data_IF_215079711281
#
_entry.id   IF_215079711281
#
_cell.length_a   1.000
_cell.length_b   1.000
_cell.length_c   1.000
_cell.angle_alpha   90.00
_cell.angle_beta   90.00
_cell.angle_gamma   90.00
#
_symmetry.space_group_name_H-M   'P 1'
#
loop_
_entity.id
_entity.type
_entity.pdbx_description
1 polymer ?
#
# COMPACT_ATOMS: atom_id res chain seq x y z
N UNK A 1 -17.38 14.31 16.81
CA UNK A 1 -16.94 13.66 15.93
C UNK A 1 -18.37 12.21 15.47
N UNK A 2 -19.14 11.64 14.61
CA UNK A 2 -19.71 10.95 14.25
C UNK A 2 -19.35 9.67 14.66
N UNK A 3 -19.61 8.68 15.62
CA UNK A 3 -19.12 7.28 16.29
C UNK A 3 -20.66 6.91 15.27
N UNK A 4 -20.03 5.30 14.70
CA UNK A 4 -21.07 4.46 14.16
C UNK A 4 -20.81 3.14 15.08
N UNK A 5 -21.73 2.46 14.76
CA UNK A 5 -21.83 0.94 15.45
C UNK A 5 -20.85 0.21 14.09
N UNK A 6 -19.69 -0.60 14.62
CA UNK A 6 -19.10 -1.42 14.11
C UNK A 6 -17.57 -0.50 13.92
N UNK A 7 -17.40 0.70 14.15
CA UNK A 7 -16.54 1.46 14.41
C UNK A 7 -15.43 0.96 14.97
N UNK A 8 -14.12 1.11 14.73
CA UNK A 8 -13.10 0.66 15.82
C UNK A 8 -12.55 1.56 16.33
N UNK A 9 -12.70 1.27 17.86
CA UNK A 9 -11.85 2.56 18.33
C UNK A 9 -11.12 2.39 19.42
N UNK A 10 -10.49 3.46 20.02
CA UNK A 10 -9.54 2.67 21.29
C UNK A 10 -9.35 3.85 22.38
N UNK A 11 -9.60 3.28 23.40
CA UNK A 11 -9.68 3.82 24.59
C UNK A 11 -8.04 5.11 24.77
N UNK A 12 -8.79 6.34 25.31
CA UNK A 12 -7.61 7.16 25.47
C UNK A 12 -6.61 7.10 26.66
N UNK A 13 -7.93 6.38 27.71
CA UNK A 13 -6.84 6.49 29.08
C UNK A 13 -6.47 4.91 28.96
N UNK A 14 -6.63 3.63 28.52
CA UNK A 14 -6.73 2.99 28.36
C UNK A 14 -5.90 1.63 27.49
N UNK A 15 -4.98 1.07 27.05
CA UNK A 15 -4.70 0.25 25.80
C UNK A 15 -5.54 -0.38 25.45
N UNK A 16 -6.84 -0.30 25.64
CA UNK A 16 -8.20 -1.50 25.15
C UNK A 16 -8.54 -0.80 24.00
N UNK A 17 -8.63 -2.18 22.60
CA UNK A 17 -9.31 -1.65 21.55
C UNK A 17 -10.73 -2.59 21.21
N UNK A 18 -11.40 -1.84 20.64
CA UNK A 18 -13.00 -3.15 20.38
C UNK A 18 -13.90 -2.21 19.44
N UNK A 19 -14.32 -3.01 19.02
CA UNK A 19 -15.56 -2.52 18.22
C UNK A 19 -16.85 -1.65 18.49
N UNK A 20 -17.24 -0.79 18.57
CA UNK A 20 -18.59 0.01 18.70
C UNK A 20 -19.61 -1.40 18.63
N UNK A 21 -20.10 -1.57 19.50
CA UNK A 21 -21.58 -2.94 19.18
C UNK A 21 -23.08 -1.87 19.98
N UNK A 22 -22.90 -0.87 20.67
CA UNK A 22 -23.89 -0.36 21.12
C UNK A 22 -23.58 0.91 21.14
N UNK A 23 -24.98 2.00 21.06
CA UNK A 23 -24.83 3.40 21.20
C UNK A 23 -25.92 3.40 22.04
N UNK A 24 -25.50 4.15 23.31
CA UNK A 24 -27.04 4.55 24.10
C UNK A 24 -27.02 5.43 24.15
N UNK A 25 -28.10 6.59 24.29
CA UNK A 25 -28.60 8.08 24.99
C UNK A 25 -27.84 8.18 26.09
N UNK A 26 -27.02 9.32 26.09
CA UNK A 26 -26.61 9.85 26.75
C UNK A 26 -24.68 9.40 26.60
N UNK A 27 -24.21 9.91 25.45
CA UNK A 27 -23.04 9.71 24.88
C UNK A 27 -22.28 8.34 25.67
N UNK A 28 -22.74 7.71 26.18
CA UNK A 28 -22.19 6.28 26.23
C UNK A 28 -22.10 5.22 24.94
N UNK A 29 -21.24 4.40 24.59
CA UNK A 29 -20.71 3.41 23.75
C UNK A 29 -20.46 2.01 24.14
N UNK A 30 -20.73 1.01 23.51
CA UNK A 30 -20.45 -0.36 24.12
C UNK A 30 -19.55 -0.83 23.26
N UNK A 31 -18.25 -0.72 23.87
CA UNK A 31 -17.14 -1.14 23.06
C UNK A 31 -16.77 -2.55 23.27
N UNK A 32 -16.96 -3.56 22.39
CA UNK A 32 -16.61 -4.92 22.30
C UNK A 32 -14.79 -5.77 22.04
N UNK A 33 -14.28 -6.27 23.18
CA UNK A 33 -13.01 -6.12 22.55
C UNK A 33 -13.11 -7.48 21.83
N UNK A 34 -11.62 -8.31 21.46
CA UNK A 34 -11.59 -9.74 20.83
C UNK A 34 -11.91 -10.55 21.61
N UNK A 35 -12.19 -10.69 23.34
CA UNK A 35 -12.79 -12.02 24.10
C UNK A 35 -13.82 -11.75 23.95
N UNK A 36 -14.88 -10.54 23.38
CA UNK A 36 -16.31 -10.86 23.51
C UNK A 36 -16.93 -9.72 24.47
N UNK A 37 -16.14 -8.67 25.44
CA UNK A 37 -16.35 -8.30 26.59
C UNK A 37 -17.27 -6.83 26.38
N UNK A 38 -18.61 -6.83 26.48
CA UNK A 38 -18.64 -5.50 26.03
C UNK A 38 -18.46 -4.19 27.67
N UNK A 39 -17.73 -3.46 26.98
CA UNK A 39 -17.29 -2.46 28.10
C UNK A 39 -17.90 -1.04 27.29
N UNK A 40 -18.81 -0.48 28.30
CA UNK A 40 -19.87 0.82 28.35
C UNK A 40 -18.29 1.67 28.79
N UNK A 41 -18.41 3.18 27.74
CA UNK A 41 -17.58 4.08 27.72
C UNK A 41 -18.02 5.25 27.06
N UNK A 42 -17.79 6.47 27.79
CA UNK A 42 -18.00 7.80 26.84
C UNK A 42 -17.55 8.11 26.06
N UNK A 43 -18.45 8.61 25.15
CA UNK A 43 -17.66 8.88 23.65
C UNK A 43 -16.53 10.03 23.71
N UNK A 44 -16.39 10.71 24.63
CA UNK A 44 -15.07 11.79 24.89
C UNK A 44 -13.94 10.42 25.67
N UNK A 45 -13.86 8.98 25.69
CA UNK A 45 -12.90 8.33 26.21
C UNK A 45 -12.64 7.71 24.86
N UNK A 46 -13.41 8.05 23.89
CA UNK A 46 -12.60 7.01 22.58
C UNK A 46 -11.95 7.34 21.78
N UNK A 47 -11.45 6.54 21.10
CA UNK A 47 -10.81 7.43 19.57
C UNK A 47 -11.04 6.59 18.73
N UNK A 48 -11.20 7.31 17.50
CA UNK A 48 -11.45 6.14 16.43
C UNK A 48 -10.15 6.12 15.46
N UNK A 49 -9.71 4.59 15.58
CA UNK A 49 -8.71 4.28 14.94
C UNK A 49 -8.47 4.12 13.73
N UNK A 50 -7.63 4.95 12.95
CA UNK A 50 -7.54 5.57 11.14
C UNK A 50 -5.74 4.93 11.51
N UNK A 51 -5.43 3.74 11.34
CA UNK A 51 -4.03 3.28 10.88
C UNK A 51 -3.94 2.69 12.56
N UNK A 52 -2.74 1.71 12.15
CA UNK A 52 -2.37 1.13 13.09
C UNK A 52 -1.00 2.19 13.87
N UNK A 53 -1.49 2.83 15.11
CA UNK A 53 -1.14 3.21 16.34
C UNK A 53 -0.16 2.26 16.70
N UNK A 54 0.56 1.88 16.25
CA UNK A 54 1.54 0.58 16.87
C UNK A 54 2.64 1.52 17.95
N UNK A 55 2.51 1.28 19.59
CA UNK A 55 3.43 1.83 20.08
C UNK A 55 5.04 0.92 20.39
N UNK A 56 5.91 1.50 20.29
CA UNK A 56 6.98 1.03 20.65
C UNK A 56 7.20 0.03 21.67
N UNK A 57 6.21 -0.20 22.61
CA UNK A 57 6.58 -1.46 23.39
C UNK A 57 5.72 -2.55 22.55
N UNK A 58 4.51 -2.49 21.92
CA UNK A 58 4.15 -4.00 21.24
C UNK A 58 5.17 -4.22 20.63
N UNK A 59 6.19 -3.56 19.62
CA UNK A 59 6.97 -4.08 18.79
C UNK A 59 8.27 -4.93 19.61
N UNK A 60 8.61 -5.05 20.85
CA UNK A 60 9.72 -5.29 22.02
C UNK A 60 9.34 -7.38 21.35
N UNK A 61 8.25 -7.69 21.50
CA UNK A 61 7.39 -8.95 21.05
C UNK A 61 7.82 -9.48 19.48
N UNK A 62 8.19 -8.19 18.71
CA UNK A 62 8.30 -8.82 17.08
C UNK A 62 9.57 -8.86 16.66
N UNK A 63 10.26 -8.02 17.51
CA UNK A 63 12.14 -8.43 17.41
C UNK A 63 12.33 -9.49 17.70
N UNK A 64 12.16 -10.30 18.70
CA UNK A 64 12.35 -11.79 19.13
C UNK A 64 11.97 -12.68 18.06
N UNK A 65 10.83 -13.18 17.91
CA UNK A 65 10.72 -13.67 16.31
C UNK A 65 11.07 -14.24 15.14
N UNK A 66 11.46 -12.29 14.79
CA UNK A 66 11.93 -12.54 13.78
C UNK A 66 13.37 -12.64 13.56
N UNK A 67 14.53 -13.23 14.23
CA UNK A 67 15.90 -13.55 14.65
C UNK A 67 16.45 -14.43 13.80
N UNK A 68 15.33 -15.24 13.55
CA UNK A 68 15.77 -16.48 12.23
C UNK A 68 15.03 -16.16 11.16
N UNK A 69 14.57 -15.96 10.76
CA UNK A 69 14.13 -15.51 9.06
C UNK A 69 15.08 -14.40 8.10
N UNK A 70 15.32 -14.79 7.07
CA UNK A 70 16.18 -14.44 5.78
C UNK A 70 15.28 -13.24 5.61
N UNK A 71 16.25 -11.99 5.36
CA UNK A 71 16.02 -11.24 5.63
C UNK A 71 15.41 -10.80 3.95
N UNK A 72 14.26 -10.36 3.21
CA UNK A 72 13.50 -10.66 2.30
C UNK A 72 14.03 -8.70 1.80
N UNK A 73 14.70 -8.05 0.78
CA UNK A 73 14.82 -6.78 0.48
C UNK A 73 14.26 -6.14 -0.20
N UNK A 74 13.67 -7.43 -1.46
CA UNK A 74 12.83 -7.32 -2.76
C UNK A 74 11.46 -7.84 -2.55
N UNK A 75 10.75 -7.28 -2.97
CA UNK A 75 9.33 -8.12 -3.36
C UNK A 75 8.09 -6.94 -3.16
N UNK A 76 8.03 -5.87 -3.67
CA UNK A 76 6.98 -4.06 -3.55
C UNK A 76 6.56 -4.90 -4.57
N UNK A 77 5.19 -5.32 -5.24
CA UNK A 77 4.66 -4.84 -6.00
C UNK A 77 3.26 -4.38 -6.07
N UNK A 78 2.80 -3.95 -6.89
CA UNK A 78 0.83 -3.37 -7.66
C UNK A 78 0.50 -5.17 -8.24
N UNK A 79 -0.45 -5.31 -7.74
CA UNK A 79 -1.61 -6.20 -7.96
C UNK A 79 -2.62 -5.71 -9.08
N UNK A 80 -3.04 -6.18 -9.78
CA UNK A 80 -4.45 -5.83 -10.44
C UNK A 80 -5.39 -7.28 -9.93
N UNK A 81 -6.30 -7.04 -9.68
CA UNK A 81 -7.47 -8.68 -9.75
C UNK A 81 -8.87 -8.06 -10.38
N UNK A 82 -9.25 -9.03 -10.07
CA UNK A 82 -11.05 -8.56 -10.84
C UNK A 82 -11.18 -9.43 -12.32
N UNK A 83 -12.36 -9.37 -12.71
CA UNK A 83 -11.99 -9.95 -13.71
C UNK A 83 -13.14 -9.32 -15.11
N UNK A 84 -12.42 -9.35 -16.34
CA UNK A 84 -12.94 -8.32 -17.29
C UNK A 84 -14.78 -8.41 -17.82
N UNK A 85 -15.27 -10.20 -16.97
CA UNK A 85 -16.40 -9.96 -17.55
C UNK A 85 -17.02 -9.34 -16.15
N UNK A 86 -17.00 -9.46 -14.90
CA UNK A 86 -17.43 -8.63 -13.28
C UNK A 86 -17.93 -6.90 -13.71
N UNK A 87 -16.50 -6.63 -14.61
CA UNK A 87 -16.28 -4.95 -14.85
C UNK A 87 -15.45 -4.10 -13.80
N UNK A 88 -15.16 -4.64 -12.54
CA UNK A 88 -14.37 -4.10 -11.59
C UNK A 88 -13.30 -4.57 -11.45
N UNK A 89 -12.15 -3.30 -11.67
CA UNK A 89 -10.99 -3.82 -11.37
C UNK A 89 -10.31 -3.60 -10.14
N UNK A 90 -9.81 -4.05 -8.75
CA UNK A 90 -8.71 -4.10 -7.94
C UNK A 90 -7.70 -4.00 -7.66
N UNK A 91 -7.25 -2.54 -7.31
CA UNK A 91 -5.68 -2.49 -7.06
C UNK A 91 -4.93 -3.00 -6.17
N UNK A 92 -4.35 -3.75 -6.06
CA UNK A 92 -3.24 -4.34 -4.75
C UNK A 92 -1.86 -3.35 -4.39
N UNK A 93 -1.51 -2.62 -3.63
CA UNK A 93 -0.12 -2.64 -3.06
C UNK A 93 0.39 -3.66 -2.39
N UNK A 94 1.25 -4.71 -2.66
CA UNK A 94 1.74 -6.03 -2.17
C UNK A 94 3.21 -5.87 -1.54
N UNK A 95 3.24 -5.93 -0.48
CA UNK A 95 4.83 -6.11 0.54
C UNK A 95 5.15 -7.51 0.61
N UNK A 96 5.95 -8.04 -0.17
CA UNK A 96 6.71 -9.79 0.62
C UNK A 96 7.56 -9.45 1.03
N UNK A 97 8.46 -8.22 1.09
CA UNK A 97 9.31 -7.32 1.68
C UNK A 97 9.33 -7.52 3.42
N UNK A 98 10.55 -7.92 4.20
CA UNK A 98 11.01 -7.68 5.19
C UNK A 98 10.76 -6.30 5.99
N UNK A 99 10.37 -5.13 4.91
CA UNK A 99 10.65 -3.78 5.45
C UNK A 99 8.82 -3.71 5.91
N UNK A 100 8.66 -2.42 6.74
CA UNK A 100 7.69 -1.58 6.57
C UNK A 100 7.96 -0.78 5.66
N UNK A 101 6.53 -0.38 4.38
CA UNK A 101 6.83 0.69 4.02
C UNK A 101 5.82 1.57 4.29
N UNK A 102 6.12 3.15 3.82
CA UNK A 102 5.31 4.05 4.45
C UNK A 102 5.03 4.48 2.98
N UNK A 103 3.65 4.78 2.42
CA UNK A 103 3.42 4.27 1.09
C UNK A 103 2.61 5.95 0.95
N UNK A 104 2.55 6.76 0.24
CA UNK A 104 1.91 7.95 -0.46
C UNK A 104 1.44 7.57 -1.90
N UNK A 105 0.36 7.25 -2.66
CA UNK A 105 0.02 6.91 -3.81
C UNK A 105 -1.01 8.47 -4.43
N UNK A 106 -0.47 8.96 -5.18
CA UNK A 106 -1.06 10.14 -6.09
C UNK A 106 -2.24 9.84 -7.66
N UNK A 107 -2.79 10.65 -7.93
CA UNK A 107 -3.23 10.35 -9.08
C UNK A 107 -2.73 11.55 -9.73
N UNK A 108 -2.14 11.62 -10.84
CA UNK A 108 -1.48 12.73 -11.70
C UNK A 108 -2.82 12.83 -12.76
N UNK A 109 -2.58 14.12 -13.09
CA UNK A 109 -3.99 15.16 -13.80
C UNK A 109 -2.66 16.23 -14.68
N UNK A 110 -2.02 15.79 -15.77
CA UNK A 110 -0.93 17.74 -16.18
C UNK A 110 -0.06 17.08 -15.15
N UNK A 111 0.50 18.42 -14.64
CA UNK A 111 1.36 18.78 -13.72
C UNK A 111 0.99 18.79 -12.22
N UNK A 112 -0.58 18.32 -11.85
CA UNK A 112 -0.94 18.32 -10.56
C UNK A 112 -1.49 16.67 -10.20
N UNK A 113 -0.63 16.78 -9.12
CA UNK A 113 -0.87 15.19 -7.97
C UNK A 113 -2.54 15.68 -7.59
N UNK A 114 -2.87 14.32 -6.92
CA UNK A 114 -4.09 14.35 -6.01
C UNK A 114 -3.90 13.14 -5.06
N UNK A 115 -3.51 13.26 -3.70
CA UNK A 115 -3.43 11.95 -3.32
C UNK A 115 -4.72 11.20 -3.48
N UNK A 116 -4.36 9.96 -3.51
CA UNK A 116 -5.49 8.77 -3.57
C UNK A 116 -4.97 8.09 -2.23
N UNK A 117 -4.32 7.31 -1.86
CA UNK A 117 -3.75 6.59 -0.75
C UNK A 117 -2.88 6.94 0.03
N UNK A 118 -2.43 7.08 1.34
CA UNK A 118 -1.71 7.46 2.25
C UNK A 118 -1.52 6.12 3.41
N UNK A 119 -0.63 5.22 3.40
CA UNK A 119 -0.57 4.35 4.56
C UNK A 119 0.91 3.77 5.06
N UNK A 120 0.89 3.06 6.50
CA UNK A 120 1.74 2.26 6.01
C UNK A 120 1.50 0.52 6.11
N UNK A 121 2.42 0.15 5.36
CA UNK A 121 1.89 -0.88 5.22
C UNK A 121 2.83 -2.42 5.93
N UNK A 122 2.52 -2.75 7.02
CA UNK A 122 3.41 -3.76 7.28
C UNK A 122 4.41 -4.73 6.39
N UNK A 123 5.20 -5.76 7.24
CA UNK A 123 5.96 -6.74 6.55
C UNK A 123 5.21 -7.59 5.64
N UNK A 124 5.26 -8.61 4.91
CA UNK A 124 4.32 -9.41 4.46
C UNK A 124 3.18 -8.76 4.40
N UNK A 125 2.43 -8.04 4.13
CA UNK A 125 0.90 -7.95 4.22
C UNK A 125 0.69 -7.06 2.76
N UNK A 126 -0.80 -6.19 2.26
CA UNK A 126 -1.12 -5.71 0.91
C UNK A 126 -2.24 -4.83 1.71
N UNK A 127 -2.34 -3.78 0.98
CA UNK A 127 -2.94 -2.89 0.73
C UNK A 127 -4.27 -2.86 -0.32
N UNK A 128 -5.10 -2.71 -0.33
CA UNK A 128 -6.32 -2.40 -1.72
C UNK A 128 -6.03 -0.99 -1.80
N UNK A 129 -5.31 -0.17 -3.14
CA UNK A 129 -5.48 0.97 -3.37
C UNK A 129 -6.13 2.12 -3.96
N UNK A 130 -6.94 1.20 -4.55
CA UNK A 130 -7.95 1.99 -5.75
C UNK A 130 -8.60 1.05 -6.01
N UNK A 131 -9.88 1.38 -6.83
CA UNK A 131 -10.64 0.22 -7.68
C UNK A 131 -11.44 0.73 -9.14
N UNK A 132 -11.31 0.47 -10.16
CA UNK A 132 -11.86 1.59 -11.35
C UNK A 132 -12.51 0.06 -12.35
N UNK A 133 -13.41 0.68 -13.03
CA UNK A 133 -14.34 -0.17 -14.05
C UNK A 133 -13.41 -0.51 -15.14
N UNK A 134 -13.40 -1.99 -15.91
CA UNK A 134 -12.68 -1.91 -17.05
C UNK A 134 -13.38 -1.71 -18.22
N UNK A 135 -14.56 -1.41 -17.97
CA UNK A 135 -14.99 -0.23 -19.44
C UNK A 135 -14.37 1.38 -19.31
N UNK A 136 -13.42 1.22 -18.23
CA UNK A 136 -13.29 3.07 -18.21
C UNK A 136 -11.30 2.85 -18.75
N UNK A 137 -10.96 1.76 -19.05
CA UNK A 137 -9.79 1.60 -19.20
C UNK A 137 -8.67 2.28 -19.25
N UNK A 138 -9.38 3.30 -20.69
CA UNK A 138 -8.46 3.97 -21.49
C UNK A 138 -8.58 5.84 -20.08
N UNK A 139 -9.43 5.47 -19.51
CA UNK A 139 -9.46 6.81 -18.51
C UNK A 139 -9.09 6.71 -17.40
N UNK A 140 -8.24 5.16 -16.96
CA UNK A 140 -7.74 4.72 -15.68
C UNK A 140 -6.24 6.09 -15.68
N UNK A 141 -6.20 6.36 -14.38
CA UNK A 141 -5.61 7.55 -13.56
C UNK A 141 -3.75 7.20 -13.88
N UNK A 142 -3.03 7.76 -14.24
CA UNK A 142 -1.56 7.39 -13.81
C UNK A 142 -1.23 7.69 -12.60
N UNK A 143 -0.66 6.86 -11.41
CA UNK A 143 -0.76 6.72 -10.19
C UNK A 143 1.11 7.23 -9.99
N UNK A 144 1.43 8.18 -9.15
CA UNK A 144 2.46 8.46 -8.85
C UNK A 144 3.02 7.43 -7.22
N UNK A 145 3.90 6.40 -7.69
CA UNK A 145 3.67 5.92 -6.35
C UNK A 145 5.06 6.15 -5.16
N UNK A 146 5.04 6.82 -4.55
CA UNK A 146 6.42 6.78 -3.63
C UNK A 146 6.27 6.33 -2.31
N UNK A 147 7.32 5.55 -1.81
CA UNK A 147 7.87 4.37 -0.95
C UNK A 147 8.70 4.62 -0.10
N UNK A 148 8.79 4.71 1.00
CA UNK A 148 9.98 4.78 2.42
C UNK A 148 9.95 3.55 2.61
N UNK A 149 11.30 3.05 2.52
CA UNK A 149 11.47 1.18 3.08
C UNK A 149 11.71 1.35 4.92
N UNK A 150 11.15 1.03 5.90
CA UNK A 150 11.22 1.16 7.27
C UNK A 150 12.06 -0.17 7.76
N UNK A 151 13.22 0.21 8.49
CA UNK A 151 13.52 -1.19 9.25
C UNK A 151 14.28 -1.41 10.33
N UNK A 152 13.66 -1.67 11.43
CA UNK A 152 14.31 -1.69 13.04
C UNK A 152 15.54 -2.01 13.22
N UNK A 153 15.50 -3.71 11.89
CA UNK A 153 16.93 -4.06 12.07
C UNK A 153 18.16 -3.42 11.40
N UNK A 154 19.41 -2.61 11.38
CA UNK A 154 20.58 -2.27 10.84
C UNK A 154 20.13 -3.10 9.16
N UNK A 155 19.66 -1.88 8.62
CA UNK A 155 20.15 -2.43 6.77
C UNK A 155 20.49 -1.34 6.49
N UNK A 156 21.48 -1.76 4.96
CA UNK A 156 21.41 -0.34 3.84
C UNK A 156 20.63 0.40 3.47
N UNK A 157 20.72 1.92 3.65
CA UNK A 157 19.89 2.68 3.37
C UNK A 157 19.90 2.84 2.24
N UNK A 158 18.08 2.67 1.72
CA UNK A 158 18.06 2.92 -0.03
C UNK A 158 17.27 4.34 -0.39
N UNK A 159 17.75 4.71 -1.34
CA UNK A 159 16.51 5.93 -2.16
C UNK A 159 15.00 5.58 -1.52
N UNK A 160 14.41 6.73 -1.02
CA UNK A 160 13.18 5.95 -1.33
C UNK A 160 12.55 6.39 -3.01
N UNK A 161 11.71 5.02 -3.17
CA UNK A 161 11.03 4.42 -4.48
C UNK A 161 10.09 5.68 -4.77
N UNK A 162 10.67 5.95 -6.04
CA UNK A 162 9.33 6.82 -6.54
C UNK A 162 9.59 6.71 -8.14
N UNK A 163 7.91 6.38 -8.23
CA UNK A 163 7.71 5.82 -9.48
C UNK A 163 6.30 6.49 -10.18
N UNK A 164 6.56 6.82 -11.86
CA UNK A 164 4.80 6.60 -12.21
C UNK A 164 4.57 5.22 -12.49
N UNK A 165 3.43 4.86 -12.11
CA UNK A 165 2.55 3.89 -12.78
C UNK A 165 1.35 3.93 -13.63
N UNK A 166 1.34 3.45 -14.91
CA UNK A 166 0.02 3.46 -15.31
C UNK A 166 -0.17 2.41 -16.25
N UNK A 167 -1.37 1.42 -15.55
CA UNK A 167 -1.64 0.50 -16.61
C UNK A 167 -2.09 0.53 -18.11
N UNK A 168 -1.19 -0.19 -18.81
CA UNK A 168 -1.57 -0.45 -20.21
C UNK A 168 -2.77 -1.29 -20.53
N UNK A 169 -2.96 -1.56 -21.69
CA UNK A 169 -3.72 -2.37 -22.10
C UNK A 169 -3.73 -4.14 -22.82
N UNK A 170 -2.07 -3.65 -23.02
CA UNK A 170 -1.31 -4.83 -23.34
C UNK A 170 -0.46 -5.68 -22.01
N UNK A 171 -1.29 -4.92 -20.75
CA UNK A 171 -0.31 -5.76 -19.68
C UNK A 171 -1.12 -6.54 -19.14
N UNK A 172 -2.79 -6.13 -19.43
CA UNK A 172 -4.10 -7.15 -19.37
C UNK A 172 -4.16 -8.92 -20.07
N UNK A 173 -3.47 -8.53 -20.83
CA UNK A 173 -3.33 -9.72 -21.57
C UNK A 173 -2.00 -10.55 -21.23
N UNK A 174 -1.06 -10.21 -20.70
CA UNK A 174 -0.68 -11.25 -19.99
C UNK A 174 -1.11 -12.32 -18.90
N UNK A 175 -0.94 -13.48 -18.85
CA UNK A 175 -1.85 -14.07 -17.55
C UNK A 175 -1.18 -13.44 -16.26
N UNK A 176 -2.53 -14.13 -15.42
CA UNK A 176 -2.50 -13.12 -13.98
C UNK A 176 -1.29 -14.26 -13.17
N UNK A 177 -1.16 -13.95 -12.18
CA UNK A 177 0.16 -14.84 -11.31
C UNK A 177 -0.77 -14.90 -10.20
N UNK A 178 -0.44 -16.15 -8.73
CA UNK A 178 -0.97 -16.53 -8.18
C UNK A 178 0.23 -15.70 -6.46
N UNK A 179 -0.83 -14.80 -6.06
CA UNK A 179 0.17 -14.23 -4.99
C UNK A 179 -0.20 -14.75 -3.50
N UNK A 180 0.44 -14.94 -2.73
CA UNK A 180 0.20 -16.27 -1.30
C UNK A 180 -0.66 -15.34 -0.44
N UNK A 181 -0.24 -13.61 -0.47
CA UNK A 181 -1.04 -12.83 0.58
C UNK A 181 -2.44 -12.99 0.25
N UNK A 182 -2.54 -12.76 -1.35
CA UNK A 182 -4.29 -12.47 -2.05
C UNK A 182 -4.80 -13.80 -2.36
N UNK A 183 -5.92 -13.90 -2.20
CA UNK A 183 -7.09 -14.82 -2.33
C UNK A 183 -7.27 -15.09 -3.83
N UNK A 184 -7.12 -14.11 -5.07
CA UNK A 184 -7.55 -13.84 -6.15
C UNK A 184 -5.87 -13.68 -7.01
N UNK A 185 -6.46 -14.09 -8.52
CA UNK A 185 -5.37 -13.96 -9.09
C UNK A 185 -5.30 -13.00 -9.76
N UNK A 186 -3.49 -12.49 -10.13
CA UNK A 186 -3.61 -10.97 -10.14
C UNK A 186 -2.49 -10.76 -11.10
N UNK A 187 -2.82 -9.66 -12.06
CA UNK A 187 -1.54 -8.98 -12.70
C UNK A 187 -0.91 -8.33 -12.14
N UNK A 188 0.38 -9.11 -12.24
CA UNK A 188 1.33 -8.64 -11.35
C UNK A 188 2.83 -7.42 -11.87
N UNK A 189 3.05 -6.35 -11.27
CA UNK A 189 4.23 -5.80 -11.63
C UNK A 189 4.86 -5.21 -10.61
N UNK A 190 6.15 -5.49 -10.62
CA UNK A 190 7.34 -4.98 -9.43
C UNK A 190 7.51 -3.71 -10.00
N UNK A 191 7.33 -3.40 -8.41
CA UNK A 191 7.89 -1.83 -8.40
C UNK A 191 9.21 -1.41 -8.03
N UNK A 192 9.73 -2.56 -7.18
CA UNK A 192 11.17 -2.91 -7.01
C UNK A 192 12.21 -3.01 -7.95
N UNK A 193 11.82 -3.35 -9.37
CA UNK A 193 12.40 -4.00 -10.38
C UNK A 193 13.53 -2.51 -10.35
N UNK A 194 14.34 -3.30 -10.79
CA UNK A 194 15.94 -2.11 -11.03
C UNK A 194 15.65 -1.97 -12.56
N UNK A 195 15.22 -0.71 -12.78
CA UNK A 195 15.55 -0.70 -14.03
C UNK A 195 16.90 -0.70 -14.59
N UNK A 196 17.28 -1.34 -15.48
CA UNK A 196 18.19 -1.66 -16.24
C UNK A 196 18.35 -0.40 -16.81
N UNK A 197 19.02 0.77 -17.11
CA UNK A 197 19.51 2.05 -17.64
C UNK A 197 19.41 1.52 -19.22
N UNK A 198 18.83 1.08 -20.30
CA UNK A 198 19.21 0.99 -21.39
C UNK A 198 19.10 2.67 -22.28
N UNK A 199 20.58 2.56 -21.80
CA UNK A 199 20.81 3.99 -22.02
C UNK A 199 20.83 4.87 -23.18
N UNK A 200 19.64 5.00 -23.15
CA UNK A 200 19.34 5.82 -24.36
C UNK A 200 19.52 7.43 -24.80
N UNK A 201 20.72 7.42 -23.58
CA UNK A 201 22.20 8.21 -23.81
C UNK A 201 23.46 8.18 -24.77
N UNK A 202 23.35 7.09 -24.92
CA UNK A 202 24.39 6.19 -25.72
C UNK A 202 24.18 5.72 -26.54
N UNK A 203 23.08 5.90 -27.82
CA UNK A 203 22.30 5.65 -28.66
C UNK A 203 22.87 7.02 -29.43
N UNK A 204 22.21 8.48 -28.40
CA UNK A 204 22.36 9.68 -29.10
C UNK A 204 24.04 9.81 -29.41
N UNK A 205 25.12 9.64 -28.87
CA UNK A 205 26.20 9.90 -29.19
C UNK A 205 26.93 9.17 -30.18
N UNK A 206 26.47 8.28 -30.41
CA UNK A 206 26.97 7.22 -31.87
C UNK A 206 26.22 7.63 -33.16
N UNK A 207 24.86 8.42 -33.14
CA UNK A 207 24.35 8.64 -34.50
C UNK A 207 24.77 10.17 -34.73
N UNK A 208 25.53 10.85 -34.23
CA UNK A 208 26.12 12.03 -34.72
C UNK A 208 27.48 12.67 -35.35
N UNK A 209 28.20 11.14 -35.01
CA UNK A 209 29.59 11.01 -35.86
C UNK A 209 29.56 11.31 -37.22
N UNK A 210 28.86 10.64 -37.76
CA UNK A 210 28.46 10.53 -39.58
C UNK A 210 28.18 11.80 -40.51
N UNK A 211 28.23 13.12 -40.18
CA UNK A 211 28.13 14.05 -41.11
C UNK A 211 29.33 14.28 -41.67
N UNK A 212 29.80 14.33 -43.33
CA UNK A 212 30.64 14.71 -44.24
C UNK A 212 30.46 16.14 -43.93
N UNK A 213 31.58 16.28 -43.68
CA UNK A 213 31.67 17.97 -44.35
C UNK A 213 31.68 18.01 -45.63
N UNK A 214 30.90 18.99 -46.13
CA UNK A 214 30.34 19.23 -47.63
C UNK A 214 31.43 20.89 -47.72
N UNK A 215 32.73 20.26 -48.49
CA UNK A 215 33.45 21.28 -48.92
C UNK A 215 33.39 21.81 -50.49
#
# INVERSE_FOLDING_TARGET
>A
MHFKIGDFVRFVDEPIEGHITSIQDNDIVGVTDNEGFEIPVLKSKITLVHGNMRMPEDDMEDTAAAANQPFIDKGIYIGIGGEQKEGLAKFFLINETSYELLVSISTLSGSKTTGLFANVIPKNDFAQIYTANFSALGKWPTFHIQIIRHSRVPQTQTQPLSKEFRVKPMDLIRSKERVALLTEKVWLYELDKTEEDIGLDKLKSHFISHRPNKR
#
